data_IF_018674635764
#
_entry.id   IF_018674635764
#
_cell.length_a   1.000
_cell.length_b   1.000
_cell.length_c   1.000
_cell.angle_alpha   90.00
_cell.angle_beta   90.00
_cell.angle_gamma   90.00
#
_symmetry.space_group_name_H-M   'P 1'
#
loop_
_entity.id
_entity.type
_entity.pdbx_description
1 polymer ?
#
# COMPACT_ATOMS: atom_id res chain seq x y z
N UNK A 1 -74.33 -48.76 6.45
CA UNK A 1 -73.61 -49.44 7.08
C UNK A 1 -72.41 -48.81 7.33
N UNK A 2 -72.13 -48.35 8.31
CA UNK A 2 -71.58 -48.53 9.82
C UNK A 2 -69.59 -48.29 9.76
N UNK A 3 -69.43 -46.92 10.15
CA UNK A 3 -69.30 -46.88 11.32
C UNK A 3 -67.45 -47.38 11.73
N UNK A 4 -67.02 -46.47 12.29
CA UNK A 4 -66.20 -46.06 13.04
C UNK A 4 -64.84 -45.24 13.21
N UNK A 5 -64.92 -44.14 13.67
CA UNK A 5 -64.62 -43.10 14.76
C UNK A 5 -63.59 -43.89 15.30
N UNK A 6 -62.45 -43.48 15.49
CA UNK A 6 -61.90 -42.61 16.62
C UNK A 6 -60.52 -42.59 16.85
N UNK A 7 -60.55 -41.36 17.13
CA UNK A 7 -59.75 -40.53 18.75
C UNK A 7 -57.93 -40.61 17.90
N UNK A 8 -58.24 -39.44 17.80
CA UNK A 8 -57.13 -38.78 19.51
C UNK A 8 -55.47 -39.22 19.17
N UNK A 9 -54.55 -39.00 19.49
CA UNK A 9 -53.86 -38.61 19.67
C UNK A 9 -52.59 -37.18 19.47
N UNK A 10 -53.02 -36.40 20.05
CA UNK A 10 -51.98 -35.36 21.04
C UNK A 10 -50.32 -36.09 21.27
N UNK A 11 -50.09 -35.30 20.70
CA UNK A 11 -48.70 -34.69 21.68
C UNK A 11 -47.81 -33.70 21.01
N UNK A 12 -48.38 -32.87 21.58
CA UNK A 12 -46.99 -31.59 21.22
C UNK A 12 -45.25 -32.08 21.98
N UNK A 13 -44.74 -31.86 21.66
CA UNK A 13 -43.13 -31.18 22.33
C UNK A 13 -42.29 -30.79 21.03
N UNK A 14 -42.42 -29.48 20.98
CA UNK A 14 -41.81 -28.35 21.43
C UNK A 14 -40.18 -29.03 21.60
N UNK A 15 -39.69 -28.49 20.40
CA UNK A 15 -38.16 -28.09 20.21
C UNK A 15 -37.56 -27.40 19.11
N UNK A 16 -37.86 -26.09 20.19
CA UNK A 16 -37.34 -25.14 19.63
C UNK A 16 -35.63 -25.48 19.85
N UNK A 17 -35.26 -25.59 18.45
CA UNK A 17 -33.48 -25.44 18.68
C UNK A 17 -33.39 -24.17 18.35
N UNK A 18 -32.73 -23.68 19.38
CA UNK A 18 -32.14 -22.10 19.24
C UNK A 18 -30.81 -22.23 19.02
N UNK A 19 -30.74 -22.66 17.79
CA UNK A 19 -29.03 -22.28 16.96
C UNK A 19 -28.43 -20.93 17.47
N UNK A 20 -27.97 -21.12 18.44
CA UNK A 20 -26.96 -19.86 19.19
C UNK A 20 -26.04 -19.40 17.96
N UNK A 21 -26.01 -18.92 16.70
CA UNK A 21 -25.08 -17.95 16.26
C UNK A 21 -24.30 -17.35 17.19
N UNK A 22 -23.17 -18.29 17.58
CA UNK A 22 -21.93 -17.41 18.13
C UNK A 22 -21.28 -17.10 17.06
N UNK A 23 -21.54 -15.41 16.67
CA UNK A 23 -21.03 -14.70 15.91
C UNK A 23 -19.27 -14.26 16.44
N UNK A 24 -18.39 -15.34 16.31
CA UNK A 24 -17.53 -14.88 16.57
C UNK A 24 -16.62 -13.42 15.85
N UNK A 25 -17.31 -12.47 16.48
CA UNK A 25 -16.34 -10.81 15.53
C UNK A 25 -15.45 -10.99 16.23
N UNK A 26 -14.75 -11.64 15.59
CA UNK A 26 -12.99 -11.24 14.91
C UNK A 26 -12.62 -9.82 14.86
N UNK A 27 -12.30 -9.24 16.07
CA UNK A 27 -11.81 -7.96 16.44
C UNK A 27 -10.22 -8.52 15.69
N UNK A 28 -10.04 -7.98 14.57
CA UNK A 28 -8.83 -7.97 13.67
C UNK A 28 -8.50 -6.90 13.79
N UNK A 29 -7.60 -6.46 14.54
CA UNK A 29 -6.41 -5.50 15.01
C UNK A 29 -6.11 -4.83 13.66
N UNK A 30 -7.03 -4.65 12.82
CA UNK A 30 -6.94 -3.04 11.72
C UNK A 30 -6.42 -2.07 11.93
N UNK A 31 -5.14 -2.01 12.35
CA UNK A 31 -4.53 -0.89 11.59
C UNK A 31 -4.60 -0.45 10.44
N UNK A 32 -4.74 0.90 9.96
CA UNK A 32 -4.91 1.46 9.29
C UNK A 32 -3.99 1.14 8.44
N UNK A 33 -3.88 1.15 6.79
CA UNK A 33 -2.78 0.59 6.34
C UNK A 33 -1.61 1.87 6.22
N UNK A 34 -0.44 1.56 6.06
CA UNK A 34 0.53 2.20 6.56
C UNK A 34 0.49 3.04 5.17
N UNK A 35 0.64 4.47 5.35
CA UNK A 35 -0.03 5.58 4.85
C UNK A 35 1.80 5.72 3.96
N UNK A 36 1.61 5.54 2.60
CA UNK A 36 2.91 5.73 1.89
C UNK A 36 3.18 6.78 1.49
N UNK A 37 2.61 8.11 1.39
CA UNK A 37 3.07 9.47 1.00
C UNK A 37 3.30 9.96 2.29
N UNK A 38 3.05 9.58 3.44
CA UNK A 38 4.11 9.73 4.88
C UNK A 38 5.02 9.52 5.33
N UNK A 39 5.41 8.24 4.49
CA UNK A 39 6.96 7.47 4.60
C UNK A 39 7.60 7.71 3.57
N UNK A 40 7.00 8.72 2.61
CA UNK A 40 7.83 9.22 1.73
C UNK A 40 8.70 10.29 2.24
N UNK A 41 7.56 10.89 2.25
CA UNK A 41 8.07 12.45 2.67
C UNK A 41 9.15 12.30 3.95
N UNK A 42 9.14 12.00 4.75
CA UNK A 42 9.76 11.49 5.95
C UNK A 42 11.29 11.07 5.45
N UNK A 43 11.28 9.81 4.69
CA UNK A 43 12.60 8.62 4.51
C UNK A 43 13.16 9.41 2.52
N UNK A 44 12.28 9.73 1.61
CA UNK A 44 12.85 9.36 0.66
C UNK A 44 13.01 10.90 -0.04
N UNK A 45 12.16 11.85 0.46
CA UNK A 45 11.84 13.31 -0.33
C UNK A 45 12.82 14.17 -0.08
N UNK A 46 13.82 14.38 0.76
CA UNK A 46 14.56 15.13 0.87
C UNK A 46 16.08 14.81 0.03
N UNK A 47 16.35 13.60 -0.83
CA UNK A 47 17.00 13.30 -1.48
C UNK A 47 16.06 13.47 -3.39
N UNK A 48 15.25 12.91 -3.32
CA UNK A 48 14.24 12.52 -4.59
C UNK A 48 13.38 13.84 -4.88
N UNK A 49 12.97 14.60 -4.20
CA UNK A 49 12.48 15.61 -3.94
C UNK A 49 10.59 15.07 -3.98
N UNK A 50 9.62 16.28 -3.82
CA UNK A 50 8.34 16.21 -3.56
C UNK A 50 7.76 15.20 -4.77
N UNK A 51 7.59 15.78 -6.22
CA UNK A 51 7.31 15.06 -6.79
C UNK A 51 8.97 13.43 -7.62
N UNK A 52 9.74 13.26 -6.58
CA UNK A 52 10.35 11.87 -7.10
C UNK A 52 10.89 12.06 -7.89
N UNK A 53 11.30 13.53 -8.37
CA UNK A 53 12.61 13.74 -9.89
C UNK A 53 14.31 13.64 -9.70
N UNK A 54 14.27 14.25 -8.65
CA UNK A 54 15.15 13.71 -7.84
C UNK A 54 16.03 15.23 -7.29
N UNK A 55 15.20 15.78 -7.26
CA UNK A 55 15.34 17.67 -7.11
C UNK A 55 15.67 17.52 -5.32
N UNK A 56 15.47 16.83 -4.56
CA UNK A 56 15.92 17.40 -3.24
C UNK A 56 16.41 17.97 -2.39
N UNK A 57 16.40 18.76 -1.53
CA UNK A 57 17.50 19.98 -0.99
C UNK A 57 18.46 19.07 -0.54
N UNK A 58 18.46 18.05 -0.23
CA UNK A 58 19.60 16.96 0.22
C UNK A 58 20.68 16.87 -0.95
N UNK A 59 19.87 16.18 -1.61
CA UNK A 59 20.11 16.03 -3.06
C UNK A 59 21.07 17.06 -3.80
N UNK A 60 20.21 18.31 -3.94
CA UNK A 60 21.04 19.45 -4.07
C UNK A 60 22.52 20.34 -3.55
N UNK A 61 22.55 19.87 -2.41
CA UNK A 61 23.49 20.28 -1.42
C UNK A 61 24.59 19.32 -1.45
N UNK A 62 24.67 17.67 -1.38
CA UNK A 62 25.58 16.40 -1.23
C UNK A 62 25.80 16.58 -3.42
N UNK A 63 25.75 17.18 -4.04
CA UNK A 63 25.66 17.02 -5.42
C UNK A 63 25.26 15.42 -6.11
N UNK A 64 24.34 14.81 -5.25
CA UNK A 64 23.50 13.75 -5.85
C UNK A 64 22.80 13.96 -6.53
N UNK A 65 22.62 12.62 -7.31
CA UNK A 65 21.86 12.65 -8.54
C UNK A 65 20.93 11.13 -8.62
N UNK A 66 20.03 11.44 -7.50
CA UNK A 66 18.89 10.20 -6.94
C UNK A 66 18.16 10.12 -8.43
N UNK A 67 17.56 8.69 -8.98
CA UNK A 67 16.65 8.76 -9.95
C UNK A 67 15.57 9.41 -9.49
N UNK A 68 15.08 9.49 -11.14
CA UNK A 68 13.66 9.91 -11.30
C UNK A 68 12.90 8.79 -10.76
N UNK A 69 12.17 8.77 -9.89
CA UNK A 69 11.29 7.74 -9.55
C UNK A 69 10.08 7.56 -10.24
N UNK A 70 9.25 8.20 -10.97
CA UNK A 70 7.99 8.22 -12.07
C UNK A 70 8.38 7.06 -13.08
N UNK A 71 9.37 7.51 -14.02
CA UNK A 71 10.23 6.93 -14.58
C UNK A 71 10.56 5.56 -14.18
N UNK A 72 11.28 5.14 -12.98
CA UNK A 72 11.95 4.19 -12.38
C UNK A 72 10.68 2.70 -12.23
N UNK A 73 9.64 3.26 -11.62
CA UNK A 73 8.68 2.15 -11.49
C UNK A 73 7.66 2.17 -12.72
N UNK A 74 8.02 2.61 -13.74
CA UNK A 74 7.55 2.40 -15.32
C UNK A 74 8.53 1.46 -15.60
N UNK A 75 9.57 1.66 -15.94
CA UNK A 75 10.66 0.29 -16.62
C UNK A 75 10.99 -0.20 -15.47
N UNK A 76 11.14 -0.49 -14.27
CA UNK A 76 11.28 -1.57 -13.47
C UNK A 76 10.27 -2.31 -12.81
N UNK A 77 10.80 -3.54 -12.67
CA UNK A 77 9.37 -4.51 -11.84
C UNK A 77 9.48 -4.03 -10.70
N UNK A 78 8.07 -4.33 -9.79
CA UNK A 78 7.93 -4.25 -8.37
C UNK A 78 9.18 -4.67 -7.80
N UNK A 79 9.43 -5.91 -7.78
CA UNK A 79 10.55 -6.75 -6.96
C UNK A 79 11.90 -5.42 -6.65
N UNK A 80 12.21 -4.64 -8.12
CA UNK A 80 13.62 -4.45 -8.20
C UNK A 80 13.36 -3.40 -7.77
N UNK A 81 12.13 -2.49 -7.55
CA UNK A 81 11.84 -1.54 -6.77
C UNK A 81 11.94 -1.80 -5.26
N UNK A 82 11.48 -2.66 -4.88
CA UNK A 82 11.53 -2.95 -3.43
C UNK A 82 12.87 -3.28 -2.93
N UNK A 83 13.22 -4.01 -3.62
CA UNK A 83 14.67 -4.87 -3.50
C UNK A 83 15.57 -3.55 -3.41
N UNK A 84 15.40 -2.51 -3.95
CA UNK A 84 16.28 -1.02 -4.37
C UNK A 84 15.87 -0.34 -2.60
N UNK A 85 14.99 -0.78 -2.43
CA UNK A 85 14.50 0.24 -1.27
C UNK A 85 15.09 -0.40 0.11
N UNK A 86 14.63 -1.83 -0.13
CA UNK A 86 14.87 -2.78 1.30
C UNK A 86 16.51 -2.64 1.13
N UNK A 87 17.79 -3.10 -0.01
CA UNK A 87 19.07 -2.96 0.11
C UNK A 87 19.91 -1.54 0.22
N UNK A 88 19.01 -0.36 -0.42
CA UNK A 88 20.01 0.55 -0.61
C UNK A 88 20.32 0.40 -2.00
N UNK A 89 21.17 1.58 -2.76
CA UNK A 89 22.09 1.58 -3.63
C UNK A 89 22.72 2.89 -3.88
N UNK A 90 24.30 2.49 -4.01
CA UNK A 90 25.52 4.08 -3.60
C UNK A 90 24.83 4.43 -2.69
N UNK A 91 24.91 6.01 -2.96
CA UNK A 91 24.03 6.69 -1.75
C UNK A 91 22.76 6.33 -0.99
N UNK A 92 21.82 5.52 -1.64
CA UNK A 92 20.81 5.76 -1.15
C UNK A 92 20.62 4.34 0.22
N UNK A 93 20.63 4.97 1.30
CA UNK A 93 20.47 4.01 2.74
C UNK A 93 19.32 2.68 2.01
N UNK A 94 19.58 1.86 2.92
CA UNK A 94 19.02 0.56 3.39
C UNK A 94 17.81 0.47 4.16
N UNK A 95 16.49 0.71 3.49
CA UNK A 95 15.58 0.38 4.55
C UNK A 95 14.47 -0.90 5.13
N UNK A 96 15.80 -1.93 4.32
CA UNK A 96 14.53 -2.96 5.17
C UNK A 96 14.49 -3.31 6.08
N UNK A 97 15.53 -2.57 7.49
CA UNK A 97 15.61 -2.44 8.53
C UNK A 97 14.93 -1.61 9.44
N UNK A 98 14.21 -0.64 8.81
CA UNK A 98 13.58 0.46 8.65
C UNK A 98 12.66 0.34 8.90
N UNK A 99 11.91 0.16 7.54
CA UNK A 99 10.64 -0.15 6.85
C UNK A 99 10.08 -1.61 7.02
N UNK A 100 9.01 -1.62 7.79
CA UNK A 100 8.15 -3.03 7.46
C UNK A 100 7.84 -3.04 5.75
N UNK A 101 7.73 -4.73 5.54
CA UNK A 101 7.68 -5.42 4.20
C UNK A 101 5.75 -4.24 3.26
N UNK A 102 5.37 -3.75 4.18
CA UNK A 102 3.90 -3.42 4.38
C UNK A 102 4.13 -1.83 4.26
N UNK A 103 5.02 -1.46 4.70
CA UNK A 103 5.18 0.24 4.54
C UNK A 103 5.99 0.23 3.04
N UNK A 104 7.17 -0.88 3.20
CA UNK A 104 7.63 -0.84 1.63
C UNK A 104 6.74 -0.61 0.13
N UNK A 105 5.88 -1.65 0.69
CA UNK A 105 4.88 -1.66 -0.26
C UNK A 105 3.95 -0.55 -0.49
N UNK A 106 3.59 0.11 0.82
CA UNK A 106 2.58 1.54 0.97
C UNK A 106 3.57 2.67 0.06
N UNK A 107 5.14 2.62 0.08
CA UNK A 107 5.99 3.69 -0.61
C UNK A 107 5.63 3.13 -2.16
N UNK A 108 5.90 2.00 -2.52
CA UNK A 108 5.90 1.73 -3.71
C UNK A 108 4.69 2.07 -4.44
N UNK A 109 3.45 1.82 -3.71
CA UNK A 109 2.10 2.24 -4.32
C UNK A 109 2.16 3.83 -4.90
N UNK A 110 2.67 4.44 -3.46
CA UNK A 110 2.66 6.09 -3.93
C UNK A 110 3.26 6.29 -4.94
N UNK A 111 4.59 5.37 -5.14
CA UNK A 111 5.31 5.57 -6.19
C UNK A 111 4.97 6.24 -7.37
N UNK A 112 3.88 5.66 -7.50
CA UNK A 112 3.10 4.77 -9.03
C UNK A 112 1.63 5.97 -9.27
N UNK A 113 1.59 6.47 -8.20
CA UNK A 113 0.90 7.71 -7.81
C UNK A 113 0.98 9.60 -8.69
N UNK A 114 3.12 9.03 -8.77
CA UNK A 114 3.75 10.54 -8.65
C UNK A 114 3.91 10.78 -10.43
N UNK A 115 3.11 11.98 -10.71
CA UNK A 115 3.53 12.46 -12.07
C UNK A 115 3.99 12.29 -12.70
N UNK A 116 4.45 11.77 -14.10
CA UNK A 116 4.98 12.48 -14.35
C UNK A 116 5.50 13.37 -15.03
N UNK A 117 6.90 14.35 -14.77
CA UNK A 117 6.92 15.52 -14.69
C UNK A 117 8.13 15.62 -16.11
N UNK A 118 7.16 15.87 -17.13
CA UNK A 118 8.00 16.53 -18.43
C UNK A 118 8.79 16.98 -18.05
N UNK A 119 10.25 16.67 -18.21
CA UNK A 119 11.62 17.32 -18.02
C UNK A 119 11.38 18.26 -19.65
N UNK A 120 10.55 19.32 -19.40
CA UNK A 120 10.40 20.99 -20.70
C UNK A 120 12.38 20.76 -20.35
N UNK A 121 12.55 20.03 -21.33
CA UNK A 121 13.91 20.88 -22.51
C UNK A 121 13.14 22.07 -22.78
N UNK A 122 13.69 23.22 -22.05
CA UNK A 122 13.54 24.62 -22.46
C UNK A 122 15.12 24.93 -23.42
N UNK A 123 14.40 24.54 -24.71
CA UNK A 123 15.04 24.76 -26.16
C UNK A 123 15.16 26.18 -26.63
N UNK A 124 14.76 27.08 -25.34
CA UNK A 124 14.80 28.56 -25.75
C UNK A 124 15.94 29.12 -25.43
N UNK A 125 17.12 28.68 -24.65
CA UNK A 125 17.84 29.66 -24.38
C UNK A 125 19.32 28.98 -24.83
N UNK A 126 19.02 29.24 -26.64
CA UNK A 126 20.22 29.63 -27.08
C UNK A 126 19.73 30.33 -29.13
N UNK A 127 19.25 31.32 -28.60
CA UNK A 127 19.24 32.32 -29.88
C UNK A 127 19.37 33.61 -29.17
N UNK A 128 20.52 34.55 -28.99
CA UNK A 128 20.84 35.76 -28.80
C UNK A 128 22.12 35.60 -29.29
#
# INVERSE_FOLDING_TARGET
MERHRDRMGRSATGGAVLALFLVVSGCGSGGSPPDGERIYAKHCGSCHGEAGVGDGPTARLAGLKPANLPMAVREKSRAEILGTISKGRQAMPAFGRILTDAEREAVYQYLRTLPEKKVSLDRSRGQG
#
